data_IF_181589154396
#
_entry.id   IF_181589154396
#
_cell.length_a   1.000
_cell.length_b   1.000
_cell.length_c   1.000
_cell.angle_alpha   90.00
_cell.angle_beta   90.00
_cell.angle_gamma   90.00
#
_symmetry.space_group_name_H-M   'P 1'
#
loop_
_entity.id
_entity.type
_entity.pdbx_description
1 polymer ?
#
# COMPACT_ATOMS: atom_id res chain seq x y z
N UNK A 1 17.99 -22.83 18.67
CA UNK A 1 17.08 -22.03 17.74
C UNK A 1 16.88 -20.73 18.51
N UNK A 2 17.21 -20.00 17.16
CA UNK A 2 17.70 -18.61 17.28
C UNK A 2 16.19 -17.80 17.83
N UNK A 3 15.99 -17.39 19.09
CA UNK A 3 14.47 -16.65 19.40
C UNK A 3 14.81 -15.34 18.28
N UNK A 4 13.53 -15.13 17.86
CA UNK A 4 13.06 -14.00 17.03
C UNK A 4 13.58 -12.74 17.80
N UNK A 5 13.27 -12.89 18.97
CA UNK A 5 13.78 -11.78 19.76
C UNK A 5 15.14 -11.21 19.93
N UNK A 6 15.84 -12.06 19.57
CA UNK A 6 17.34 -12.01 19.54
C UNK A 6 17.78 -11.55 18.48
N UNK A 7 17.13 -11.59 17.44
CA UNK A 7 17.26 -10.77 16.10
C UNK A 7 17.00 -9.50 16.32
N UNK A 8 16.31 -9.45 16.12
CA UNK A 8 15.45 -7.82 16.63
C UNK A 8 16.21 -7.09 17.81
N UNK A 9 16.67 -7.58 18.90
CA UNK A 9 17.70 -7.14 19.79
C UNK A 9 19.20 -6.80 18.85
N UNK A 10 19.67 -7.15 18.32
CA UNK A 10 20.65 -7.15 17.78
C UNK A 10 20.62 -6.28 16.28
N UNK A 11 19.43 -5.73 15.76
CA UNK A 11 18.86 -5.11 14.81
C UNK A 11 19.84 -4.14 14.46
N UNK A 12 20.79 -3.49 13.48
CA UNK A 12 21.50 -2.07 13.10
C UNK A 12 19.82 -0.59 13.21
N UNK A 13 18.82 -1.36 13.10
CA UNK A 13 17.77 -0.32 12.48
C UNK A 13 17.01 -0.08 13.33
N UNK A 14 17.18 1.02 14.15
CA UNK A 14 15.74 1.27 14.93
C UNK A 14 15.01 1.90 14.40
N UNK A 15 13.93 2.35 15.30
CA UNK A 15 12.19 3.27 14.67
C UNK A 15 12.67 4.70 14.26
N UNK A 16 13.46 5.32 14.58
CA UNK A 16 14.23 6.50 14.69
C UNK A 16 14.56 6.42 12.97
N UNK A 17 15.60 5.44 12.61
CA UNK A 17 16.55 5.18 11.06
C UNK A 17 15.30 4.15 10.49
N UNK A 18 14.64 3.84 11.10
CA UNK A 18 13.21 2.92 9.88
C UNK A 18 12.26 4.67 9.46
N UNK A 19 11.55 5.58 10.44
CA UNK A 19 10.93 6.55 10.35
C UNK A 19 11.64 7.47 9.13
N UNK A 20 13.12 8.02 9.36
CA UNK A 20 13.79 8.87 8.77
C UNK A 20 13.94 8.50 7.07
N UNK A 21 14.09 6.48 6.93
CA UNK A 21 13.92 6.04 5.87
C UNK A 21 12.44 6.04 4.88
N UNK A 22 11.43 5.74 5.84
CA UNK A 22 9.98 6.27 4.87
C UNK A 22 9.57 7.63 4.95
N UNK A 23 10.57 8.45 5.46
CA UNK A 23 10.43 10.01 5.08
C UNK A 23 11.01 10.52 3.82
N UNK A 24 11.90 9.84 3.58
CA UNK A 24 12.57 9.70 2.35
C UNK A 24 11.79 9.58 1.28
N UNK A 25 12.41 10.48 -0.30
CA UNK A 25 11.73 11.63 -0.77
C UNK A 25 10.70 10.14 -1.81
N UNK A 26 11.41 8.85 -1.77
CA UNK A 26 11.13 7.66 -3.21
C UNK A 26 9.94 6.85 -2.23
N UNK A 27 10.46 6.55 -0.94
CA UNK A 27 9.33 5.80 -0.32
C UNK A 27 8.22 6.37 0.26
N UNK A 28 8.46 7.93 0.28
CA UNK A 28 7.43 8.62 0.77
C UNK A 28 6.07 8.16 -0.06
N UNK A 29 6.12 8.96 -1.71
CA UNK A 29 6.03 8.77 -2.30
C UNK A 29 5.20 7.04 -2.63
N UNK A 30 5.98 5.66 -2.61
CA UNK A 30 5.25 4.78 -2.54
C UNK A 30 4.27 4.56 -1.53
N UNK A 31 4.50 4.72 -0.26
CA UNK A 31 3.61 5.16 0.93
C UNK A 31 2.46 6.08 0.45
N UNK A 32 2.28 7.05 -0.32
CA UNK A 32 1.39 8.07 -0.31
C UNK A 32 0.29 7.17 -1.35
N UNK A 33 1.08 6.64 -2.39
CA UNK A 33 0.32 6.00 -3.15
C UNK A 33 -0.63 4.59 -2.80
N UNK A 34 0.10 4.40 -2.02
CA UNK A 34 -0.10 2.86 -1.04
C UNK A 34 -1.55 3.58 -0.15
N UNK A 35 -1.04 4.30 0.52
CA UNK A 35 -2.16 4.89 1.50
C UNK A 35 -3.70 5.63 0.82
N UNK A 36 -3.42 6.28 -0.59
CA UNK A 36 -4.56 6.83 -1.27
C UNK A 36 -4.98 5.63 -1.74
N UNK A 37 -4.78 4.72 -2.37
CA UNK A 37 -4.98 3.21 -3.06
C UNK A 37 -5.84 2.69 -1.54
N UNK A 38 -5.68 2.06 -0.61
CA UNK A 38 -6.53 2.19 0.90
C UNK A 38 -7.41 3.03 1.13
N UNK A 39 -7.47 3.93 0.93
CA UNK A 39 -8.67 4.99 1.12
C UNK A 39 -9.85 4.65 0.02
N UNK A 40 -8.97 4.92 -1.29
CA UNK A 40 -9.85 5.09 -2.26
C UNK A 40 -10.85 3.87 -2.80
N UNK A 41 -9.92 2.26 -2.52
CA UNK A 41 -10.47 1.10 -3.05
C UNK A 41 -11.60 0.54 -1.95
N UNK A 42 -11.87 1.25 -0.87
CA UNK A 42 -13.14 0.78 -0.11
C UNK A 42 -14.49 1.44 -0.86
N UNK A 43 -14.11 2.67 -1.12
CA UNK A 43 -15.34 3.72 -1.53
C UNK A 43 -15.98 3.03 -3.22
N UNK A 44 -14.54 2.29 -3.93
CA UNK A 44 -14.83 1.35 -4.88
C UNK A 44 -16.01 0.08 -4.73
N UNK A 45 -15.26 -0.30 -3.83
CA UNK A 45 -15.83 -1.71 -3.81
C UNK A 45 -17.20 -1.44 -3.06
N UNK A 46 -17.58 -0.66 -2.01
CA UNK A 46 -19.08 0.04 -1.85
C UNK A 46 -19.73 0.52 -2.68
N UNK A 47 -19.36 0.74 -4.13
CA UNK A 47 -19.87 1.20 -5.20
C UNK A 47 -21.04 0.30 -5.63
N UNK A 48 -19.78 -0.78 -5.61
CA UNK A 48 -20.15 -2.13 -6.58
C UNK A 48 -21.30 -2.90 -5.38
N UNK A 49 -21.03 -3.22 -4.05
CA UNK A 49 -22.20 -3.53 -3.11
C UNK A 49 -23.59 -2.79 -3.79
N UNK A 50 -23.42 -1.40 -3.63
CA UNK A 50 -24.58 -0.52 -3.27
C UNK A 50 -25.81 -0.72 -2.72
N UNK A 51 -26.64 -0.06 -3.14
CA UNK A 51 -27.79 0.16 -2.03
C UNK A 51 -28.87 -0.62 -2.35
N UNK A 52 -29.78 -1.05 -1.08
CA UNK A 52 -31.14 -1.83 -1.22
C UNK A 52 -32.28 -1.06 -2.29
N UNK A 53 -33.26 -1.53 -3.19
CA UNK A 53 -33.92 -0.67 -4.10
C UNK A 53 -33.50 0.78 -4.78
N UNK A 54 -32.66 0.46 -5.34
CA UNK A 54 -32.12 1.45 -6.25
C UNK A 54 -33.11 1.46 -7.80
N UNK A 55 -33.27 2.14 -8.55
CA UNK A 55 -33.53 2.22 -10.01
C UNK A 55 -32.54 1.97 -10.65
N UNK A 56 -32.77 1.12 -11.81
CA UNK A 56 -32.15 0.03 -12.64
C UNK A 56 -31.03 1.14 -13.46
N UNK A 57 -31.25 2.08 -13.73
CA UNK A 57 -30.45 3.18 -14.38
C UNK A 57 -29.45 3.51 -13.39
N UNK A 58 -29.40 3.88 -12.25
CA UNK A 58 -28.49 4.74 -11.07
C UNK A 58 -27.67 3.34 -10.49
N UNK A 59 -28.19 1.81 -10.46
CA UNK A 59 -27.71 1.13 -10.21
C UNK A 59 -27.01 0.86 -11.44
N UNK A 60 -26.70 0.72 -12.61
CA UNK A 60 -26.04 0.39 -13.68
C UNK A 60 -24.73 1.78 -13.27
N UNK A 61 -24.80 2.80 -13.14
CA UNK A 61 -23.81 4.08 -13.28
C UNK A 61 -23.42 4.01 -11.98
N UNK A 62 -23.63 3.36 -10.77
CA UNK A 62 -22.86 2.90 -9.63
C UNK A 62 -21.66 1.68 -9.73
N UNK A 63 -22.37 0.82 -10.74
CA UNK A 63 -21.41 -0.26 -11.14
C UNK A 63 -20.40 0.10 -11.85
N UNK A 64 -20.50 0.77 -12.73
CA UNK A 64 -19.39 1.62 -13.51
C UNK A 64 -18.51 2.09 -12.85
N UNK A 65 -19.02 3.05 -12.38
CA UNK A 65 -18.23 3.73 -11.56
C UNK A 65 -17.25 3.11 -10.03
N UNK A 66 -18.05 2.00 -9.71
CA UNK A 66 -17.28 1.20 -8.83
C UNK A 66 -16.58 0.42 -9.45
N UNK A 67 -16.32 -0.17 -10.47
CA UNK A 67 -15.61 -0.82 -10.93
C UNK A 67 -14.45 -0.11 -11.99
N UNK A 68 -14.78 1.40 -12.23
CA UNK A 68 -13.24 2.14 -12.49
C UNK A 68 -12.53 2.24 -11.13
N UNK A 69 -13.44 2.99 -10.05
CA UNK A 69 -12.55 3.19 -8.69
C UNK A 69 -12.62 2.13 -7.68
N UNK A 70 -12.95 1.13 -7.94
CA UNK A 70 -12.62 -0.33 -7.52
C UNK A 70 -10.87 -0.60 -8.16
N UNK A 71 -11.15 -0.56 -9.62
CA UNK A 71 -9.79 -0.92 -9.97
C UNK A 71 -8.45 -0.35 -10.07
N UNK A 72 -8.91 1.54 -9.68
CA UNK A 72 -7.67 2.40 -9.72
C UNK A 72 -7.15 2.03 -8.17
N UNK A 73 -8.37 2.32 -7.35
CA UNK A 73 -7.51 1.90 -5.87
C UNK A 73 -7.00 0.91 -5.33
N UNK A 74 -7.32 -0.59 -6.15
CA UNK A 74 -6.68 -1.58 -6.58
C UNK A 74 -5.00 -1.37 -6.78
N UNK A 75 -4.90 -0.80 -8.05
CA UNK A 75 -3.87 -0.86 -9.17
C UNK A 75 -2.65 0.09 -7.86
N UNK A 76 -3.73 1.27 -7.34
CA UNK A 76 -3.01 2.80 -6.41
C UNK A 76 -2.21 1.59 -5.32
N UNK A 77 -3.27 0.84 -4.59
CA UNK A 77 -2.98 -0.25 -3.24
C UNK A 77 -1.62 -1.30 -3.59
N UNK A 78 -1.93 -2.05 -4.20
CA UNK A 78 -1.18 -2.98 -4.71
C UNK A 78 0.19 -2.36 -4.93
N UNK A 79 0.08 -1.38 -6.02
CA UNK A 79 1.46 -0.68 -6.76
C UNK A 79 2.01 0.07 -6.07
N UNK A 80 1.32 0.74 -4.50
CA UNK A 80 2.08 1.51 -3.63
C UNK A 80 2.36 0.10 -2.69
N UNK A 81 2.17 -0.54 -2.22
CA UNK A 81 2.48 -1.94 -1.18
C UNK A 81 3.74 -2.46 -2.16
N UNK A 82 3.28 -3.37 -3.13
CA UNK A 82 4.96 -4.27 -3.64
C UNK A 82 5.43 -3.35 -3.76
N UNK A 83 5.47 -1.81 -4.62
CA UNK A 83 6.78 -0.88 -4.51
C UNK A 83 7.43 -0.73 -3.36
N UNK A 84 6.99 -0.25 -2.64
CA UNK A 84 7.19 -0.40 -1.43
C UNK A 84 8.08 -1.20 -0.40
N UNK A 85 7.29 -2.76 -0.77
CA UNK A 85 8.69 -3.80 -0.60
C UNK A 85 9.52 -4.28 -1.01
N UNK A 86 9.43 -3.96 -2.60
CA UNK A 86 10.91 -4.20 -3.46
C UNK A 86 11.61 -3.38 -3.43
N UNK A 87 11.66 -1.65 -3.10
CA UNK A 87 12.06 -0.87 -2.80
C UNK A 87 13.09 -0.71 -1.42
N UNK A 88 12.36 -1.40 -0.52
CA UNK A 88 13.18 -1.67 0.77
C UNK A 88 13.90 -2.88 0.43
N UNK A 89 14.15 -4.57 0.04
CA UNK A 89 14.40 -5.30 -0.17
C UNK A 89 16.19 -4.65 -1.11
N UNK A 90 15.54 -3.96 -2.18
CA UNK A 90 16.86 -3.11 -3.05
C UNK A 90 17.41 -2.49 -2.29
N UNK A 91 16.94 -1.32 -1.43
CA UNK A 91 18.05 -0.83 -0.80
C UNK A 91 18.92 -1.65 0.14
N UNK A 92 18.08 -2.07 0.99
CA UNK A 92 18.99 -3.48 1.98
C UNK A 92 20.29 -4.17 1.48
N UNK A 93 20.06 -4.53 0.35
CA UNK A 93 20.76 -5.39 -0.92
C UNK A 93 21.54 -4.32 -1.29
N UNK A 94 21.57 -2.97 -1.69
CA UNK A 94 22.81 -2.58 -2.05
C UNK A 94 23.61 -2.25 -1.07
N UNK A 95 22.73 -2.04 0.44
CA UNK A 95 24.05 -1.04 1.76
C UNK A 95 24.55 -2.34 1.79
N UNK A 96 23.95 -3.34 1.89
CA UNK A 96 25.03 -4.77 2.17
C UNK A 96 25.93 -5.47 0.89
N UNK A 97 26.09 -5.21 -0.02
CA UNK A 97 27.02 -5.50 -0.89
C UNK A 97 28.00 -4.19 -1.21
N UNK A 98 27.44 -3.14 -0.17
CA UNK A 98 28.69 -1.94 0.09
C UNK A 98 29.68 -2.28 0.76
N UNK A 99 29.16 -2.88 1.75
CA UNK A 99 30.28 -3.19 2.92
C UNK A 99 31.01 -4.44 2.49
#
# INVERSE_FOLDING_TARGET
MTDPESILAESPVTFQSAVAYALHPEMRRLLIVYVAGALILPFGLNLLLGGPFQPVLVRTIELLLGIVVSATGAALFFGGLVGAAFKLVTDANLLANAE
#
